data_IF_773040530834
#
_entry.id   IF_773040530834
#
_cell.length_a   1.000
_cell.length_b   1.000
_cell.length_c   1.000
_cell.angle_alpha   90.00
_cell.angle_beta   90.00
_cell.angle_gamma   90.00
#
_symmetry.space_group_name_H-M   'P 1'
#
loop_
_entity.id
_entity.type
_entity.pdbx_description
1 polymer ?
#
# COMPACT_ATOMS: atom_id res chain seq x y z
N UNK A 1 6.95 10.39 -5.41
CA UNK A 1 7.26 9.18 -4.81
C UNK A 1 6.78 8.08 -5.71
N UNK A 2 7.50 7.07 -6.29
CA UNK A 2 6.82 6.18 -7.20
C UNK A 2 6.27 5.09 -5.77
N UNK A 3 4.92 4.25 -6.30
CA UNK A 3 4.41 3.31 -5.29
C UNK A 3 4.40 1.87 -6.60
N UNK A 4 4.55 0.74 -5.94
CA UNK A 4 4.35 -0.72 -6.45
C UNK A 4 3.68 -1.61 -5.57
N UNK A 5 2.78 -2.19 -5.88
CA UNK A 5 1.70 -3.39 -4.90
C UNK A 5 2.07 -4.84 -5.56
N UNK A 6 2.68 -5.83 -5.20
CA UNK A 6 2.04 -7.36 -5.27
C UNK A 6 2.12 -7.98 -4.10
N UNK A 7 3.10 -9.40 -4.39
CA UNK A 7 2.94 -10.30 -3.48
C UNK A 7 3.80 -9.69 -2.32
N UNK A 8 4.58 -9.29 -2.54
CA UNK A 8 5.69 -8.56 -1.19
C UNK A 8 4.65 -7.46 -0.38
N UNK A 9 3.48 -7.24 -0.73
CA UNK A 9 3.05 -5.99 -0.31
C UNK A 9 3.43 -4.66 -1.04
N UNK A 10 4.18 -3.65 -0.49
CA UNK A 10 3.75 -2.24 -0.94
C UNK A 10 5.33 -2.00 -0.72
N UNK A 11 5.78 -1.16 -1.89
CA UNK A 11 7.01 -0.95 -1.95
C UNK A 11 7.20 0.78 -2.51
N UNK A 12 8.09 1.83 -2.09
CA UNK A 12 8.10 3.02 -2.28
C UNK A 12 9.35 3.07 -2.79
N UNK A 13 9.85 3.86 -3.81
CA UNK A 13 10.99 4.82 -4.97
C UNK A 13 10.70 6.53 -4.32
N UNK A 14 11.56 6.81 -3.77
CA UNK A 14 11.77 8.20 -3.76
C UNK A 14 12.81 8.59 -4.77
N UNK A 15 13.41 7.93 -5.79
CA UNK A 15 14.78 8.61 -6.71
C UNK A 15 14.00 8.05 -8.38
N UNK A 16 12.96 8.18 -8.30
CA UNK A 16 12.00 8.10 -9.83
C UNK A 16 12.36 6.68 -10.06
N UNK A 17 11.98 4.94 -9.23
CA UNK A 17 12.45 3.99 -9.75
C UNK A 17 13.87 3.62 -9.46
N UNK A 18 15.29 3.92 -9.16
CA UNK A 18 15.75 3.72 -9.28
C UNK A 18 16.37 2.98 -8.01
N UNK A 19 16.05 2.81 -7.04
CA UNK A 19 15.69 2.21 -5.55
C UNK A 19 14.62 2.13 -5.37
N UNK A 20 14.32 0.81 -4.49
CA UNK A 20 12.78 0.21 -4.07
C UNK A 20 13.14 0.12 -2.31
N UNK A 21 12.20 0.52 -1.53
CA UNK A 21 12.32 -0.10 -0.65
C UNK A 21 11.16 0.15 0.29
N UNK A 22 10.74 -1.73 1.05
CA UNK A 22 9.56 -1.62 1.37
C UNK A 22 9.12 -0.10 2.15
N UNK A 23 7.55 -0.34 2.31
CA UNK A 23 7.08 0.59 2.94
C UNK A 23 6.88 0.23 4.64
N UNK A 24 6.92 0.76 5.29
CA UNK A 24 7.30 0.62 6.92
C UNK A 24 5.28 0.36 7.52
N UNK A 25 5.32 -0.25 6.53
CA UNK A 25 3.81 -0.34 6.72
C UNK A 25 3.30 -1.36 7.79
N UNK A 26 3.34 -0.24 8.97
CA UNK A 26 1.99 -0.84 10.05
C UNK A 26 0.46 -0.98 9.99
N UNK A 27 0.29 -1.49 9.73
CA UNK A 27 -0.87 -1.92 9.38
C UNK A 27 -0.99 -2.84 8.17
N UNK A 28 -0.82 -3.24 7.49
CA UNK A 28 -0.36 -3.82 6.46
C UNK A 28 -0.19 -5.17 6.38
N UNK A 29 -0.98 -5.88 5.88
CA UNK A 29 -0.46 -7.36 5.70
C UNK A 29 0.38 -7.92 5.54
N UNK A 30 1.63 -8.89 6.31
CA UNK A 30 2.81 -8.71 5.52
C UNK A 30 3.06 -9.30 4.33
N UNK A 31 2.13 -10.77 4.64
CA UNK A 31 1.67 -11.65 3.12
C UNK A 31 1.16 -11.48 2.38
N UNK A 32 0.30 -10.63 2.47
CA UNK A 32 -1.21 -9.90 1.95
C UNK A 32 -0.44 -9.50 0.33
N UNK A 33 -0.80 -9.71 -0.67
CA UNK A 33 -0.48 -9.98 -1.79
C UNK A 33 -1.92 -8.89 -2.33
N UNK A 34 -0.42 -7.37 -2.81
CA UNK A 34 -1.63 -6.45 -3.08
C UNK A 34 -1.86 -6.49 -4.66
N UNK A 35 -3.51 -6.38 -4.75
CA UNK A 35 -4.03 -6.91 -6.08
C UNK A 35 -4.19 -5.67 -6.76
N UNK A 36 -4.51 -4.34 -6.03
CA UNK A 36 -4.40 -3.24 -6.68
C UNK A 36 -4.28 -2.14 -5.55
N UNK A 37 -3.01 -0.96 -6.33
CA UNK A 37 -3.00 0.46 -5.92
C UNK A 37 -3.16 1.53 -6.60
N UNK A 38 -3.97 2.58 -6.22
CA UNK A 38 -4.51 3.93 -6.65
C UNK A 38 -4.02 4.80 -5.86
N UNK A 39 -3.82 5.95 -6.31
CA UNK A 39 -3.41 7.54 -5.70
C UNK A 39 -4.86 7.97 -6.06
N UNK A 40 -5.68 8.81 -5.27
CA UNK A 40 -6.54 9.67 -4.76
C UNK A 40 -6.65 10.87 -4.07
N UNK A 41 -6.41 11.86 -4.94
CA UNK A 41 -5.58 13.03 -3.80
C UNK A 41 -4.29 12.69 -3.45
N UNK A 42 -4.53 13.23 -2.21
CA UNK A 42 -3.71 12.98 -0.74
C UNK A 42 -3.54 11.40 -0.70
N UNK A 43 -4.12 10.80 -0.73
CA UNK A 43 -4.52 9.25 -0.09
C UNK A 43 -3.79 8.42 -1.10
N UNK A 44 -3.47 7.39 -0.76
CA UNK A 44 -3.35 5.90 -1.30
C UNK A 44 -4.67 5.13 -0.73
N UNK A 45 -4.86 3.95 -1.98
CA UNK A 45 -5.43 2.68 -1.38
C UNK A 45 -4.87 1.96 -2.10
N UNK A 46 -5.21 0.54 -1.13
CA UNK A 46 -4.91 -0.63 -1.52
C UNK A 46 -5.61 -1.43 -1.10
N UNK A 47 -5.65 -2.60 -2.05
CA UNK A 47 -6.81 -3.89 -1.96
C UNK A 47 -6.22 -4.79 -2.37
N UNK A 48 -6.06 -5.54 -0.93
CA UNK A 48 -5.73 -7.31 -1.62
C UNK A 48 -5.91 -8.23 -1.98
N UNK A 49 -5.65 -9.26 -2.21
CA UNK A 49 -6.03 -10.35 -2.82
C UNK A 49 -7.42 -11.07 -1.79
N UNK A 50 -6.97 -10.53 -0.55
CA UNK A 50 -8.05 -11.32 0.12
C UNK A 50 -9.64 -10.28 0.22
N UNK A 51 -9.12 -9.44 -0.05
CA UNK A 51 -10.60 -8.49 -0.39
C UNK A 51 -10.36 -7.68 0.20
N UNK A 52 -9.53 -6.96 1.35
CA UNK A 52 -8.96 -6.31 2.45
C UNK A 52 -8.99 -4.70 1.75
N UNK A 53 -9.59 -3.36 2.39
CA UNK A 53 -8.96 -2.63 1.85
C UNK A 53 -8.05 -1.76 2.73
N UNK A 54 -7.32 -1.37 2.70
CA UNK A 54 -6.56 -0.38 2.68
C UNK A 54 -6.13 0.85 2.73
N UNK A 55 -5.90 2.55 3.37
CA UNK A 55 -6.11 3.27 3.26
C UNK A 55 -4.79 4.40 3.70
N UNK A 56 -3.84 5.24 2.93
CA UNK A 56 -2.51 5.53 3.56
C UNK A 56 -3.24 7.15 3.59
N UNK A 57 -2.83 8.09 4.41
CA UNK A 57 -3.32 9.45 4.27
C UNK A 57 -1.83 10.20 4.49
N UNK A 58 -0.39 9.77 4.29
CA UNK A 58 0.72 10.32 4.36
C UNK A 58 1.89 9.48 3.89
N UNK A 59 1.18 9.12 2.32
CA UNK A 59 2.54 9.01 1.62
C UNK A 59 2.70 7.18 1.18
N UNK A 60 2.26 6.51 2.50
CA UNK A 60 2.18 5.37 2.54
C UNK A 60 3.49 4.89 3.38
N UNK A 61 3.50 5.47 4.34
CA UNK A 61 3.96 5.25 5.64
C UNK A 61 3.63 4.78 6.70
N UNK A 62 1.95 4.75 6.98
CA UNK A 62 1.49 4.12 7.58
C UNK A 62 -0.28 3.46 6.92
N UNK A 63 -0.54 2.87 7.02
CA UNK A 63 -1.67 1.93 6.91
C UNK A 63 -2.93 1.71 7.36
N UNK A 64 -4.53 1.97 6.86
CA UNK A 64 -5.21 1.91 8.13
C UNK A 64 -5.84 0.81 7.14
N UNK A 65 -6.70 -0.22 7.86
CA UNK A 65 -7.72 -0.79 7.52
C UNK A 65 -8.78 -0.58 7.51
N UNK A 66 -9.77 -0.46 6.87
CA UNK A 66 -11.31 0.36 6.44
C UNK A 66 -12.32 -0.81 5.76
N UNK A 67 -11.98 -1.88 5.78
CA UNK A 67 -12.97 -3.04 5.63
C UNK A 67 -13.67 -3.03 6.06
N UNK A 68 -15.29 -2.78 5.58
CA UNK A 68 -16.15 -3.70 6.63
C UNK A 68 -16.37 -5.11 6.82
N UNK A 69 -16.22 -5.32 7.96
CA UNK A 69 -16.33 -7.07 8.49
C UNK A 69 -17.75 -6.81 8.33
N UNK A 70 -18.10 -8.15 7.57
CA UNK A 70 -19.57 -8.50 6.91
C UNK A 70 -19.78 -9.41 8.70
#
# INVERSE_FOLDING_TARGET
ALFAGGQGGIVRSDDNGQTWQPTAGDGLPADGEVASLEAAGDQLFAATAAGQIFVSADEGKTWQDISVVK
#
